data_IF_067815468305
#
_entry.id   IF_067815468305
#
_cell.length_a   1.000
_cell.length_b   1.000
_cell.length_c   1.000
_cell.angle_alpha   90.00
_cell.angle_beta   90.00
_cell.angle_gamma   90.00
#
_symmetry.space_group_name_H-M   'P 1'
#
loop_
_entity.id
_entity.type
_entity.pdbx_description
1 polymer ?
#
# COMPACT_ATOMS: atom_id res chain seq x y z
N UNK A 1 25.25 18.66 -3.71
CA UNK A 1 24.30 17.94 -3.85
C UNK A 1 23.07 18.78 -4.21
N UNK A 2 22.57 18.80 -4.86
CA UNK A 2 22.05 19.57 -5.49
C UNK A 2 20.61 18.79 -4.98
N UNK A 3 19.96 19.16 -3.90
CA UNK A 3 18.14 18.16 -3.58
C UNK A 3 17.51 18.74 -4.82
N UNK A 4 17.15 17.82 -5.85
CA UNK A 4 15.93 17.98 -6.45
C UNK A 4 14.75 18.26 -5.55
N UNK A 5 14.17 19.42 -5.61
CA UNK A 5 12.99 20.56 -4.67
C UNK A 5 11.71 19.30 -4.78
N UNK A 6 11.52 18.78 -3.73
CA UNK A 6 10.01 17.96 -4.00
C UNK A 6 8.88 18.90 -4.71
N UNK A 7 8.87 20.09 -4.58
CA UNK A 7 8.08 21.90 -4.62
C UNK A 7 7.44 20.98 -6.25
N UNK A 8 7.91 21.03 -7.50
CA UNK A 8 7.71 20.23 -8.44
C UNK A 8 6.36 19.36 -8.36
N UNK A 9 6.18 18.13 -7.78
CA UNK A 9 5.58 16.86 -7.44
C UNK A 9 4.16 17.17 -7.60
N UNK A 10 3.28 16.36 -8.28
CA UNK A 10 2.05 16.48 -8.35
C UNK A 10 1.26 15.42 -7.51
N UNK A 11 0.69 15.35 -6.28
CA UNK A 11 -0.06 14.10 -5.84
C UNK A 11 -0.87 14.34 -6.64
N UNK A 12 -2.25 14.85 -7.15
CA UNK A 12 -3.07 14.92 -7.86
C UNK A 12 -2.64 13.83 -9.36
N UNK A 13 -1.69 14.63 -9.83
CA UNK A 13 -1.60 13.84 -11.16
C UNK A 13 -1.18 12.38 -10.82
N UNK A 14 -0.27 12.07 -10.01
CA UNK A 14 0.11 10.50 -9.44
C UNK A 14 -1.33 9.87 -9.10
N UNK A 15 -2.52 10.30 -8.39
CA UNK A 15 -3.71 9.18 -8.00
C UNK A 15 -4.31 9.35 -9.08
N UNK A 16 -4.50 10.64 -9.82
CA UNK A 16 -5.09 10.30 -11.90
C UNK A 16 -4.55 9.26 -12.46
N UNK A 17 -3.49 9.00 -12.39
CA UNK A 17 -2.50 8.12 -13.45
C UNK A 17 -2.62 7.15 -12.32
N UNK A 18 -2.57 6.72 -11.10
CA UNK A 18 -2.75 5.24 -10.45
C UNK A 18 -4.31 4.85 -10.67
N UNK A 19 -5.23 5.71 -10.90
CA UNK A 19 -6.65 4.96 -11.15
C UNK A 19 -6.77 4.80 -12.38
N UNK A 20 -6.11 5.78 -13.15
CA UNK A 20 -6.63 5.30 -14.88
C UNK A 20 -5.67 4.51 -15.47
N UNK A 21 -4.77 4.22 -14.76
CA UNK A 21 -3.86 2.77 -14.88
C UNK A 21 -4.60 1.29 -14.65
N UNK A 22 -5.51 1.62 -13.65
CA UNK A 22 -5.92 0.75 -12.70
C UNK A 22 -7.56 0.13 -13.04
N UNK A 23 -8.00 0.97 -13.66
CA UNK A 23 -9.81 1.24 -13.97
C UNK A 23 -9.77 0.34 -14.72
N UNK A 24 -8.92 -0.35 -16.35
CA UNK A 24 -8.88 -1.14 -17.19
C UNK A 24 -8.90 -2.64 -16.42
N UNK A 25 -8.11 -2.69 -15.33
CA UNK A 25 -7.78 -4.02 -14.74
C UNK A 25 -8.75 -4.44 -14.37
N UNK A 26 -9.28 -3.14 -13.54
CA UNK A 26 -10.69 -4.14 -12.57
C UNK A 26 -11.93 -3.94 -13.54
N UNK A 27 -12.44 -3.33 -14.83
CA UNK A 27 -13.49 -3.51 -15.94
C UNK A 27 -12.93 -5.17 -16.62
N UNK A 28 -11.65 -5.42 -16.47
CA UNK A 28 -11.28 -6.79 -17.36
C UNK A 28 -11.58 -7.89 -16.27
N UNK A 29 -11.28 -7.34 -14.71
CA UNK A 29 -11.69 -8.42 -14.18
C UNK A 29 -13.22 -8.49 -13.66
N UNK A 30 -14.60 -7.64 -13.88
CA UNK A 30 -16.20 -7.60 -13.89
C UNK A 30 -16.18 -8.40 -15.16
N UNK A 31 -15.48 -8.53 -16.40
CA UNK A 31 -15.84 -9.13 -17.98
C UNK A 31 -15.51 -10.49 -18.39
N UNK A 32 -14.71 -10.76 -17.37
CA UNK A 32 -13.84 -12.10 -17.55
C UNK A 32 -13.73 -12.61 -16.65
N UNK A 33 -13.97 -14.14 -16.46
CA UNK A 33 -13.92 -14.95 -15.43
C UNK A 33 -12.40 -14.83 -15.30
N UNK A 34 -11.64 -14.29 -14.48
CA UNK A 34 -10.46 -14.32 -14.09
C UNK A 34 -9.71 -15.26 -13.08
N UNK A 35 -9.27 -16.26 -13.12
CA UNK A 35 -8.55 -17.51 -12.40
C UNK A 35 -7.94 -16.49 -11.15
N UNK A 36 -8.53 -16.73 -10.10
CA UNK A 36 -8.02 -16.76 -8.95
C UNK A 36 -6.93 -17.49 -8.41
N UNK A 37 -6.40 -16.55 -7.55
CA UNK A 37 -4.87 -17.41 -7.19
C UNK A 37 -5.69 -17.72 -5.48
N UNK A 38 -4.88 -18.74 -4.67
CA UNK A 38 -4.92 -18.79 -3.12
C UNK A 38 -4.72 -17.45 -2.56
N UNK A 39 -6.21 -17.30 -1.44
CA UNK A 39 -5.68 -16.06 -0.50
C UNK A 39 -7.01 -15.43 -1.72
N UNK A 40 -7.71 -15.63 -2.80
CA UNK A 40 -8.60 -14.97 -3.26
C UNK A 40 -8.66 -13.88 -4.31
N UNK A 41 -6.86 -13.71 -4.62
CA UNK A 41 -6.30 -12.43 -5.31
C UNK A 41 -6.61 -12.78 -6.99
N UNK A 42 -6.85 -11.70 -7.59
CA UNK A 42 -6.91 -12.34 -8.92
C UNK A 42 -5.78 -11.60 -9.62
N UNK A 43 -5.00 -12.16 -11.27
CA UNK A 43 -3.80 -11.93 -11.37
C UNK A 43 -4.39 -10.12 -11.62
N UNK A 44 -5.49 -9.91 -12.30
CA UNK A 44 -5.73 -8.24 -12.30
C UNK A 44 -5.43 -7.27 -10.97
N UNK A 45 -5.75 -8.41 -9.86
CA UNK A 45 -5.36 -6.98 -8.58
C UNK A 45 -3.61 -7.23 -8.58
N UNK A 46 -3.20 -8.28 -8.74
CA UNK A 46 -1.21 -8.37 -8.79
C UNK A 46 -0.93 -6.95 -10.05
N UNK A 47 -1.51 -7.61 -11.08
CA UNK A 47 -1.11 -6.15 -12.16
C UNK A 47 -1.43 -4.95 -11.51
N UNK A 48 -2.61 -4.46 -10.72
CA UNK A 48 -3.39 -3.17 -10.41
C UNK A 48 -2.02 -2.89 -8.91
N UNK A 49 -1.84 -3.62 -8.52
CA UNK A 49 -0.53 -3.35 -7.20
C UNK A 49 0.21 -2.77 -8.07
N UNK A 50 1.02 -3.28 -8.89
CA UNK A 50 2.36 -2.30 -9.77
C UNK A 50 1.55 -0.79 -10.44
N UNK A 51 0.40 -0.36 -10.64
CA UNK A 51 0.07 1.06 -10.92
C UNK A 51 0.48 1.88 -10.06
N UNK A 52 0.60 2.08 -8.79
CA UNK A 52 1.43 3.12 -8.26
C UNK A 52 3.21 3.49 -8.70
N UNK A 53 3.24 1.78 -8.35
CA UNK A 53 5.00 2.13 -9.65
C UNK A 53 5.14 2.79 -10.57
N UNK A 54 4.37 2.28 -11.45
CA UNK A 54 4.54 2.70 -12.90
C UNK A 54 3.47 4.08 -13.06
N UNK A 55 2.93 4.71 -12.45
CA UNK A 55 2.43 6.23 -11.95
C UNK A 55 3.95 6.85 -11.49
N UNK A 56 4.76 6.86 -10.88
CA UNK A 56 5.51 7.26 -10.12
C UNK A 56 6.43 7.24 -10.86
N UNK A 57 7.17 6.02 -11.64
CA UNK A 57 7.99 6.30 -12.88
C UNK A 57 8.03 6.73 -13.45
N UNK A 58 6.84 6.85 -14.54
CA UNK A 58 6.22 7.82 -15.44
C UNK A 58 6.66 9.49 -15.06
N UNK A 59 5.93 9.49 -14.05
CA UNK A 59 6.53 10.98 -13.36
C UNK A 59 7.52 11.49 -13.19
N UNK A 60 8.12 11.13 -11.97
CA UNK A 60 9.17 11.47 -12.18
C UNK A 60 10.62 11.02 -13.44
N UNK A 61 10.09 10.17 -14.48
CA UNK A 61 10.91 10.41 -15.74
C UNK A 61 10.47 11.48 -16.27
N UNK A 62 9.21 12.40 -16.52
CA UNK A 62 9.02 13.28 -17.09
C UNK A 62 9.59 14.50 -16.35
N UNK A 63 9.57 14.40 -14.93
CA UNK A 63 10.36 15.45 -13.78
C UNK A 63 11.72 15.80 -14.05
N UNK A 64 12.36 14.26 -13.76
CA UNK A 64 13.82 14.55 -13.04
C UNK A 64 14.64 13.31 -14.61
N UNK A 65 14.10 12.63 -15.90
CA UNK A 65 14.77 12.09 -16.51
C UNK A 65 15.31 10.38 -15.70
N UNK A 66 15.79 9.56 -16.36
CA UNK A 66 16.10 8.63 -16.06
C UNK A 66 16.88 8.20 -14.35
N UNK A 67 17.57 9.76 -14.50
CA UNK A 67 18.89 9.42 -13.03
C UNK A 67 17.57 9.66 -11.89
N UNK A 68 16.36 10.33 -12.49
CA UNK A 68 15.25 10.48 -11.63
C UNK A 68 14.94 9.57 -11.18
N UNK A 69 14.44 8.37 -12.14
CA UNK A 69 14.08 6.99 -11.77
C UNK A 69 14.51 5.88 -11.29
N UNK A 70 16.14 5.99 -11.05
CA UNK A 70 17.33 5.34 -10.35
C UNK A 70 17.14 5.67 -9.23
N UNK A 71 17.09 6.93 -8.72
CA UNK A 71 16.88 7.37 -7.12
C UNK A 71 16.30 7.12 -6.73
N UNK A 72 14.43 6.74 -7.63
CA UNK A 72 13.41 6.53 -6.92
C UNK A 72 13.62 4.92 -6.33
N UNK A 73 13.91 4.61 -7.27
CA UNK A 73 14.14 2.81 -6.83
C UNK A 73 15.12 2.95 -5.66
N UNK A 74 16.05 3.21 -5.62
CA UNK A 74 17.21 3.69 -4.67
C UNK A 74 16.74 3.85 -3.21
N UNK A 75 15.52 3.87 -3.61
CA UNK A 75 14.99 4.57 -1.77
C UNK A 75 14.30 3.43 -1.65
N UNK A 76 13.98 2.26 -1.71
CA UNK A 76 14.07 0.67 -1.50
C UNK A 76 15.00 0.35 -0.23
N UNK A 77 16.20 0.65 -1.06
CA UNK A 77 17.51 0.40 -0.16
C UNK A 77 17.94 1.47 0.76
N UNK A 78 17.37 2.37 1.23
CA UNK A 78 17.61 3.62 1.66
C UNK A 78 17.92 3.87 3.16
N UNK A 79 18.42 2.57 3.95
CA UNK A 79 18.15 2.75 5.22
C UNK A 79 18.86 3.81 6.29
N UNK A 80 19.43 4.09 5.00
CA UNK A 80 20.93 5.83 5.40
C UNK A 80 19.33 6.65 5.97
N UNK A 81 18.43 6.66 5.94
CA UNK A 81 17.31 7.93 6.03
C UNK A 81 16.75 7.74 7.46
N UNK A 82 16.98 6.51 8.23
CA UNK A 82 16.71 6.09 9.55
C UNK A 82 18.32 6.28 10.40
N UNK A 83 18.31 7.58 11.17
CA UNK A 83 19.43 8.09 11.30
C UNK A 83 19.44 7.36 12.97
N UNK A 84 18.18 7.07 13.89
CA UNK A 84 18.02 6.18 14.85
C UNK A 84 17.84 4.83 14.95
N UNK A 85 18.82 3.81 14.72
CA UNK A 85 18.73 2.76 14.59
C UNK A 85 17.09 2.02 15.38
N UNK A 86 17.19 2.89 16.58
CA UNK A 86 16.14 2.03 17.39
C UNK A 86 14.58 1.96 17.20
N UNK A 87 14.38 2.85 15.50
CA UNK A 87 13.31 2.93 15.57
C UNK A 87 13.01 1.88 13.86
N UNK A 88 14.36 0.77 14.32
CA UNK A 88 13.51 -0.74 13.61
C UNK A 88 12.87 -1.91 14.47
N UNK A 89 13.16 -1.66 15.89
CA UNK A 89 12.36 -1.86 16.96
C UNK A 89 10.91 -2.01 16.46
N UNK A 90 10.22 -0.04 17.03
CA UNK A 90 8.51 -0.19 16.42
C UNK A 90 8.42 -0.64 15.21
N UNK A 91 9.03 -0.80 14.15
CA UNK A 91 8.67 -1.04 12.43
C UNK A 91 8.68 -2.64 12.88
N UNK A 92 9.23 -3.34 13.38
CA UNK A 92 9.12 -4.92 13.77
C UNK A 92 8.15 -5.46 14.22
N UNK A 93 8.26 -4.71 15.46
CA UNK A 93 7.25 -4.92 16.57
C UNK A 93 6.10 -4.29 16.68
N UNK A 94 5.53 -3.75 15.92
CA UNK A 94 4.70 -2.65 16.09
C UNK A 94 3.23 -3.61 15.07
N UNK A 95 3.66 -4.41 14.27
CA UNK A 95 2.78 -5.67 13.26
C UNK A 95 2.56 -6.82 14.73
N UNK A 96 3.20 -7.18 15.14
CA UNK A 96 2.92 -8.40 16.07
C UNK A 96 2.14 -7.89 17.05
N UNK A 97 2.33 -6.73 18.03
CA UNK A 97 1.62 -5.83 18.68
C UNK A 97 -0.02 -6.24 18.11
N UNK A 98 -0.44 -5.44 17.19
CA UNK A 98 -1.69 -4.78 16.57
C UNK A 98 -2.24 -6.20 16.52
N UNK A 99 -1.60 -7.51 15.91
CA UNK A 99 -2.31 -8.68 15.58
C UNK A 99 -2.37 -9.63 17.00
N UNK A 100 -1.70 -9.22 17.92
CA UNK A 100 -1.63 -9.67 19.50
C UNK A 100 -3.35 -8.89 19.92
N UNK A 101 -3.23 -7.33 20.14
CA UNK A 101 -4.31 -7.21 20.21
C UNK A 101 -5.48 -6.96 19.96
N UNK A 102 -5.56 -7.22 18.71
CA UNK A 102 -6.72 -7.51 17.57
C UNK A 102 -7.38 -9.42 18.45
N UNK A 103 -6.19 -10.19 18.50
CA UNK A 103 -6.74 -11.15 19.04
C UNK A 103 -7.07 -11.24 20.34
N UNK A 104 -6.41 -10.56 21.06
CA UNK A 104 -7.16 -10.17 22.64
C UNK A 104 -8.72 -9.91 22.80
N UNK A 105 -8.66 -8.66 21.74
CA UNK A 105 -10.00 -8.23 21.69
C UNK A 105 -10.91 -8.92 21.44
N UNK A 106 -10.95 -10.05 20.08
CA UNK A 106 -11.57 -11.09 19.54
C UNK A 106 -12.08 -12.23 20.69
N UNK A 107 -10.86 -12.26 21.07
CA UNK A 107 -11.12 -13.38 22.42
C UNK A 107 -11.96 -12.52 23.93
N UNK A 108 -11.70 -11.92 24.25
CA UNK A 108 -12.71 -10.88 25.41
C UNK A 108 -13.99 -10.91 24.79
N UNK A 109 -14.51 -10.40 23.67
CA UNK A 109 -15.94 -10.06 23.21
C UNK A 109 -16.11 -11.11 22.65
N UNK A 110 -15.71 -12.51 23.13
CA UNK A 110 -15.85 -13.33 22.24
C UNK A 110 -17.18 -14.35 20.83
N UNK A 111 -16.04 -13.07 20.21
CA UNK A 111 -16.40 -13.56 18.25
C UNK A 111 -15.98 -14.70 18.06
N UNK A 112 -17.03 -15.84 17.60
CA UNK A 112 -16.57 -16.77 16.58
C UNK A 112 -15.00 -16.99 15.90
N UNK A 113 -14.13 -16.98 16.07
CA UNK A 113 -12.84 -17.38 15.37
C UNK A 113 -13.03 -18.23 14.34
N UNK A 114 -13.78 -18.19 13.55
CA UNK A 114 -13.71 -19.44 12.21
C UNK A 114 -12.63 -19.44 11.68
N UNK A 115 -11.14 -19.65 12.38
CA UNK A 115 -10.22 -20.01 11.75
C UNK A 115 -9.99 -20.87 11.13
N UNK A 116 -10.40 -21.38 10.12
CA UNK A 116 -9.90 -22.90 9.21
C UNK A 116 -8.87 -22.28 8.23
N UNK A 117 -8.12 -21.55 8.96
CA UNK A 117 -6.60 -20.99 8.00
C UNK A 117 -5.83 -22.25 8.03
N UNK A 118 -5.89 -23.92 7.38
CA UNK A 118 -5.13 -24.25 7.12
C UNK A 118 -3.61 -24.20 6.55
N UNK A 119 -2.91 -22.97 6.48
CA UNK A 119 -1.87 -22.99 6.05
C UNK A 119 -0.55 -23.63 6.28
N UNK A 120 -0.17 -23.86 5.44
CA UNK A 120 0.80 -24.94 5.77
C UNK A 120 2.26 -24.11 6.13
N UNK A 121 2.75 -24.65 6.95
CA UNK A 121 4.12 -23.69 7.33
C UNK A 121 4.96 -23.31 6.47
N UNK A 122 5.36 -23.97 5.72
CA UNK A 122 6.65 -24.24 4.56
C UNK A 122 5.62 -23.23 3.64
N UNK A 123 4.42 -23.17 3.68
CA UNK A 123 3.93 -21.80 2.78
C UNK A 123 4.00 -20.30 3.00
N UNK A 124 4.57 -19.95 4.64
CA UNK A 124 4.59 -18.97 5.63
C UNK A 124 5.45 -17.73 4.64
N UNK A 125 6.75 -18.39 4.38
CA UNK A 125 7.79 -17.99 3.68
C UNK A 125 7.10 -17.29 2.30
N UNK A 126 6.81 -18.01 1.76
CA UNK A 126 6.22 -17.70 -0.02
C UNK A 126 5.41 -16.42 0.01
N UNK A 127 4.45 -16.68 1.04
CA UNK A 127 3.29 -16.05 1.31
C UNK A 127 3.97 -14.46 1.44
N UNK A 128 5.03 -14.72 2.79
CA UNK A 128 5.26 -13.05 3.25
C UNK A 128 6.53 -12.79 2.22
N UNK A 129 7.04 -12.97 1.31
CA UNK A 129 7.88 -12.64 0.48
C UNK A 129 6.92 -12.31 -0.74
N UNK A 130 5.83 -12.53 -1.28
CA UNK A 130 4.85 -11.99 -2.32
C UNK A 130 4.01 -10.86 -1.81
N UNK A 131 3.98 -10.89 -0.54
CA UNK A 131 3.18 -9.99 -0.10
C UNK A 131 4.10 -8.66 0.36
N UNK A 132 5.51 -8.92 0.61
CA UNK A 132 6.13 -7.81 0.70
C UNK A 132 6.34 -7.40 -0.50
N UNK A 133 6.61 -8.30 -1.30
CA UNK A 133 6.82 -7.31 -2.96
C UNK A 133 5.86 -6.84 -3.22
N UNK A 134 4.82 -7.20 -2.86
CA UNK A 134 3.56 -6.31 -3.31
C UNK A 134 2.94 -4.91 -2.95
N UNK A 135 3.73 -5.22 -1.25
CA UNK A 135 3.51 -4.23 -0.53
C UNK A 135 4.81 -2.57 -0.83
N UNK A 136 6.13 -3.46 -0.85
CA UNK A 136 7.10 -2.52 -1.44
C UNK A 136 6.89 -1.79 -2.78
N UNK A 137 6.10 -2.59 -3.80
CA UNK A 137 6.01 -2.04 -5.22
C UNK A 137 4.67 -1.30 -5.19
N UNK A 138 4.11 -1.02 -4.04
CA UNK A 138 2.84 0.20 -4.16
C UNK A 138 3.64 1.03 -3.15
N UNK A 139 4.01 0.69 -2.21
CA UNK A 139 5.23 1.81 -1.20
C UNK A 139 5.87 2.62 -1.74
N UNK A 140 6.62 2.40 -3.54
CA UNK A 140 7.50 3.17 -4.16
C UNK A 140 6.60 4.43 -4.54
N UNK A 141 6.08 4.11 -5.18
CA UNK A 141 4.70 4.89 -5.62
C UNK A 141 4.05 6.04 -4.67
N UNK A 142 3.25 5.53 -3.74
CA UNK A 142 2.75 6.69 -2.85
C UNK A 142 4.06 7.40 -1.67
N UNK A 143 5.09 6.72 -1.01
CA UNK A 143 6.09 7.02 -0.13
C UNK A 143 7.25 7.51 -0.90
N UNK A 144 7.57 6.92 -2.14
CA UNK A 144 9.00 7.33 -3.11
C UNK A 144 8.33 8.85 -3.58
N UNK A 145 6.91 9.32 -4.11
CA UNK A 145 6.54 9.97 -4.99
C UNK A 145 5.77 10.94 -4.43
N UNK A 146 4.78 10.72 -3.67
CA UNK A 146 3.60 11.68 -3.37
C UNK A 146 3.88 11.53 -1.37
N UNK A 147 4.61 11.53 -1.09
CA UNK A 147 4.36 11.63 0.33
C UNK A 147 4.90 12.94 0.78
N UNK A 148 6.18 13.24 -0.09
CA UNK A 148 7.39 14.24 0.59
C UNK A 148 6.28 15.89 0.44
N UNK A 149 6.01 15.76 -1.09
CA UNK A 149 5.24 17.28 -1.13
C UNK A 149 3.81 16.96 -0.55
N UNK A 150 2.80 16.01 -0.47
CA UNK A 150 2.00 16.24 0.56
C UNK A 150 2.55 16.57 2.07
N UNK A 151 3.02 16.43 2.81
CA UNK A 151 3.71 16.66 4.61
C UNK A 151 4.18 18.13 3.91
N UNK A 152 5.15 18.38 3.28
CA UNK A 152 5.55 19.79 2.98
C UNK A 152 4.27 20.61 2.96
N UNK A 153 3.32 20.12 2.02
CA UNK A 153 1.71 21.50 2.19
C UNK A 153 0.75 21.07 3.45
N UNK A 154 1.00 20.01 3.58
CA UNK A 154 -0.16 19.82 4.78
C UNK A 154 0.19 19.41 6.10
N UNK A 155 1.37 19.04 6.45
CA UNK A 155 2.27 18.04 7.71
C UNK A 155 1.97 17.06 7.47
N UNK A 156 2.28 16.27 8.88
CA UNK A 156 2.69 14.82 8.52
C UNK A 156 1.33 14.15 8.31
N UNK A 157 0.39 14.31 9.38
CA UNK A 157 -0.75 13.83 9.74
C UNK A 157 -1.74 14.00 8.78
N UNK A 158 -1.94 14.81 7.91
CA UNK A 158 -2.95 15.40 7.42
C UNK A 158 -2.73 14.93 5.79
N UNK A 159 -1.29 14.83 5.63
CA UNK A 159 -0.89 14.00 4.59
C UNK A 159 -1.08 12.84 4.45
N UNK A 160 -0.82 12.29 5.71
CA UNK A 160 -1.11 10.28 5.97
C UNK A 160 -2.63 10.12 5.59
N UNK A 161 -3.79 11.06 6.07
CA UNK A 161 -5.02 10.88 5.98
C UNK A 161 -5.12 11.49 4.24
N UNK A 162 -4.72 11.96 3.63
CA UNK A 162 -4.72 12.39 1.99
C UNK A 162 -4.13 11.73 1.73
N UNK A 163 -3.34 10.69 1.92
CA UNK A 163 -2.91 9.66 0.96
C UNK A 163 -3.55 7.89 1.39
N UNK A 164 -3.85 7.80 2.61
CA UNK A 164 -4.52 6.64 3.13
C UNK A 164 -6.34 6.75 2.98
N UNK A 165 -6.95 7.90 2.44
CA UNK A 165 -8.27 7.68 2.05
C UNK A 165 -8.47 7.19 0.32
N UNK A 166 -7.65 8.08 -0.42
CA UNK A 166 -7.01 7.49 -2.08
C UNK A 166 -7.26 6.17 -2.04
N UNK A 167 -5.99 5.92 -1.28
CA UNK A 167 -5.40 4.23 -1.29
C UNK A 167 -6.10 3.09 -0.81
N UNK A 168 -7.41 3.67 -0.02
CA UNK A 168 -8.52 2.09 0.79
C UNK A 168 -9.28 2.57 -0.45
N UNK A 169 -9.86 3.48 -0.93
CA UNK A 169 -10.99 3.73 -2.27
C UNK A 169 -10.43 3.17 -3.49
N UNK A 170 -9.12 3.24 -3.46
CA UNK A 170 -8.24 2.45 -4.41
C UNK A 170 -8.39 0.61 -4.63
N UNK A 171 -8.58 0.43 -3.31
CA UNK A 171 -8.86 -1.49 -2.99
C UNK A 171 -10.34 -1.36 -3.28
N UNK A 172 -10.98 -0.51 -3.08
CA UNK A 172 -12.60 -1.01 -3.18
C UNK A 172 -13.08 -1.91 -4.79
N UNK A 173 -13.05 -1.42 -5.81
CA UNK A 173 -12.93 -2.77 -6.96
C UNK A 173 -12.32 -3.96 -6.32
N UNK A 174 -11.16 -4.34 -5.94
CA UNK A 174 -11.23 -5.48 -5.60
C UNK A 174 -12.10 -6.54 -4.43
N UNK A 175 -12.55 -5.72 -3.23
CA UNK A 175 -12.98 -5.50 -1.90
C UNK A 175 -14.53 -6.45 -2.46
N UNK A 176 -15.10 -5.55 -3.26
CA UNK A 176 -16.64 -5.41 -4.07
C UNK A 176 -16.41 -6.71 -4.24
N UNK A 177 -15.56 -7.06 -5.69
CA UNK A 177 -15.55 -8.19 -6.17
C UNK A 177 -15.66 -9.37 -5.47
N UNK A 178 -14.17 -9.32 -4.38
CA UNK A 178 -14.51 -10.90 -3.81
C UNK A 178 -15.74 -11.01 -2.62
N UNK A 179 -16.44 -10.11 -3.04
CA UNK A 179 -18.19 -10.02 -2.19
C UNK A 179 -18.55 -9.68 -0.72
N UNK A 180 -17.17 -9.25 -0.25
CA UNK A 180 -17.52 -7.99 0.85
C UNK A 180 -18.23 -7.04 1.00
N UNK A 181 -18.92 -6.95 2.02
CA UNK A 181 -20.31 -5.99 2.46
C UNK A 181 -19.48 -4.26 2.05
N UNK A 182 -20.39 -3.30 2.28
CA UNK A 182 -20.23 -1.75 2.90
C UNK A 182 -19.66 -2.06 4.57
N UNK A 183 -19.77 -2.89 5.50
CA UNK A 183 -19.33 -2.24 6.93
C UNK A 183 -18.01 -3.25 7.20
N UNK A 184 -17.68 -4.49 6.14
CA UNK A 184 -16.49 -4.47 5.79
C UNK A 184 -15.14 -3.59 5.24
N UNK A 185 -15.92 -3.15 4.25
CA UNK A 185 -15.28 -1.94 3.54
C UNK A 185 -15.09 -0.54 4.35
N UNK A 186 -16.03 0.04 4.95
CA UNK A 186 -15.91 1.04 6.19
C UNK A 186 -14.63 0.74 7.09
N UNK A 187 -14.53 -0.36 7.68
CA UNK A 187 -13.63 -1.13 8.22
C UNK A 187 -12.18 -1.18 7.76
N UNK A 188 -12.04 -1.81 7.02
CA UNK A 188 -10.47 -1.73 6.06
C UNK A 188 -10.56 -0.57 5.55
N UNK A 189 -10.98 0.61 5.49
CA UNK A 189 -11.04 2.17 5.38
C UNK A 189 -10.37 2.80 6.11
N UNK A 190 -11.42 2.57 7.45
CA UNK A 190 -10.22 3.35 8.72
C UNK A 190 -9.11 2.29 9.13
N UNK A 191 -9.26 1.05 9.18
CA UNK A 191 -7.69 0.31 9.36
C UNK A 191 -6.37 0.96 8.49
N UNK A 192 -7.27 1.06 7.05
CA UNK A 192 -5.90 1.83 6.09
C UNK A 192 -5.11 3.13 6.57
N UNK A 193 -6.50 3.98 6.17
CA UNK A 193 -5.63 5.29 7.24
C UNK A 193 -5.31 5.46 8.30
N UNK A 194 -5.63 4.52 9.49
CA UNK A 194 -4.61 4.15 10.43
C UNK A 194 -3.69 3.88 10.60
N UNK A 195 -3.83 2.91 9.91
CA UNK A 195 -1.83 2.40 9.12
C UNK A 195 -0.99 3.79 8.59
N UNK A 196 -1.77 4.47 8.05
CA UNK A 196 -1.17 5.45 7.23
C UNK A 196 -0.25 6.13 8.56
N UNK A 197 -1.45 6.77 9.20
CA UNK A 197 -0.86 7.66 10.55
C UNK A 197 -0.36 7.28 11.01
N UNK A 198 0.02 5.94 11.25
CA UNK A 198 0.96 5.34 11.67
C UNK A 198 3.03 5.01 11.79
N UNK A 199 2.37 5.30 10.38
CA UNK A 199 3.72 4.91 9.11
C UNK A 199 4.33 5.76 8.74
N UNK A 200 3.57 7.47 9.22
CA UNK A 200 3.92 8.31 8.43
C UNK A 200 3.92 9.73 9.65
#
# INVERSE_FOLDING_TARGET
>A
MNKSKPENRSPLKFFLLVYGLSIPLWIIETRIDVKRLPLDFSITDILAAFTPLIAASILVYKEEGRIGVIKLFKRILDFSRVIKKIWYVPIILLPFLIYLLIYIIIYLIKLPLSINFHIPFISIPFLFSLFFLGATVEEIGYMGYAIDPMQERFGALSASILIGIPWAVWHYPSIIQQGHNLTWIAWGTLGTVAVRVLIV
#
